data_IF_831321175163
#
_entry.id   IF_831321175163
#
_cell.length_a   1.000
_cell.length_b   1.000
_cell.length_c   1.000
_cell.angle_alpha   90.00
_cell.angle_beta   90.00
_cell.angle_gamma   90.00
#
_symmetry.space_group_name_H-M   'P 1'
#
loop_
_entity.id
_entity.type
_entity.pdbx_description
1 polymer ?
#
# COMPACT_ATOMS: atom_id res chain seq x y z
N UNK A 1 12.32 -11.67 -7.34
CA UNK A 1 10.61 -11.77 -7.17
C UNK A 1 10.48 -11.46 -5.88
N UNK A 2 9.97 -10.65 -5.01
CA UNK A 2 9.26 -10.89 -3.48
C UNK A 2 9.08 -11.55 -3.13
N UNK A 3 8.17 -12.19 -3.52
CA UNK A 3 7.53 -14.20 -2.93
C UNK A 3 8.64 -15.14 -2.82
N UNK A 4 10.43 -15.10 -3.60
CA UNK A 4 11.46 -15.62 -3.58
C UNK A 4 12.19 -14.97 -2.62
N UNK A 5 11.91 -14.08 -1.83
CA UNK A 5 13.06 -13.45 -1.04
C UNK A 5 12.94 -14.23 0.29
N UNK A 6 13.56 -14.29 1.33
CA UNK A 6 12.98 -14.46 2.55
C UNK A 6 12.64 -13.60 3.38
N UNK A 7 12.28 -14.19 4.99
CA UNK A 7 11.38 -12.73 5.51
C UNK A 7 11.88 -12.48 5.99
N UNK A 8 13.67 -12.53 6.75
CA UNK A 8 14.22 -12.24 7.33
C UNK A 8 15.38 -11.01 6.70
N UNK A 9 15.09 -10.72 4.73
CA UNK A 9 16.00 -10.05 4.04
C UNK A 9 15.49 -8.57 4.31
N UNK A 10 16.12 -7.50 4.82
CA UNK A 10 15.83 -6.24 5.50
C UNK A 10 15.09 -5.70 4.10
N UNK A 11 15.57 -5.93 2.65
CA UNK A 11 14.87 -4.82 1.33
C UNK A 11 13.38 -5.52 0.70
N UNK A 12 13.27 -7.12 1.58
CA UNK A 12 11.74 -7.65 1.06
C UNK A 12 10.80 -6.81 1.25
N UNK A 13 10.36 -5.55 2.50
CA UNK A 13 9.65 -4.63 2.66
C UNK A 13 10.35 -3.67 1.76
N UNK A 14 10.75 -3.64 1.25
CA UNK A 14 11.09 -1.86 0.79
C UNK A 14 10.48 -2.26 -0.70
N UNK A 15 10.76 -3.64 -1.58
CA UNK A 15 10.32 -4.52 -2.82
C UNK A 15 8.67 -4.64 -2.29
N UNK A 16 8.22 -5.03 -1.37
CA UNK A 16 6.68 -5.12 -0.79
C UNK A 16 6.03 -3.55 -0.89
N UNK A 17 6.92 -3.00 -0.39
CA UNK A 17 6.24 -1.28 -0.86
C UNK A 17 6.00 -0.67 -2.06
N UNK A 18 7.07 -1.36 -2.28
CA UNK A 18 7.31 -0.64 -3.95
C UNK A 18 6.15 -1.43 -5.12
N UNK A 19 5.85 -2.83 -4.55
CA UNK A 19 4.85 -3.10 -5.69
C UNK A 19 3.51 -2.82 -5.28
N UNK A 20 2.76 -3.14 -3.63
CA UNK A 20 1.74 -2.53 -2.93
C UNK A 20 1.35 -1.42 -2.79
N UNK A 21 1.91 -0.62 -3.32
CA UNK A 21 1.72 0.85 -3.76
C UNK A 21 0.30 1.04 -4.17
N UNK A 22 -0.53 1.54 -3.98
CA UNK A 22 -1.82 2.07 -3.95
C UNK A 22 -1.84 3.39 -5.28
N UNK A 23 -1.81 4.34 -4.13
CA UNK A 23 -1.56 5.99 -4.28
C UNK A 23 -0.07 5.61 -5.35
N UNK A 24 -0.01 6.17 -6.38
CA UNK A 24 1.39 7.30 -6.20
C UNK A 24 3.15 5.84 -7.04
N UNK A 25 2.09 5.09 -7.91
CA UNK A 25 2.61 3.40 -8.28
C UNK A 25 3.33 3.95 -9.29
N UNK A 26 4.62 3.33 -9.57
CA UNK A 26 5.31 3.99 -10.21
C UNK A 26 5.33 3.92 -11.81
N UNK A 27 4.59 3.29 -12.18
CA UNK A 27 3.82 2.46 -13.16
C UNK A 27 2.49 2.94 -13.22
N UNK A 28 2.35 3.84 -13.06
CA UNK A 28 1.08 4.82 -13.16
C UNK A 28 1.11 5.97 -13.48
N UNK A 29 0.55 6.68 -14.61
CA UNK A 29 0.36 8.09 -15.24
C UNK A 29 0.16 8.97 -14.28
N UNK A 30 0.89 9.19 -13.24
CA UNK A 30 0.78 10.24 -11.87
C UNK A 30 1.55 11.16 -12.26
N UNK A 31 1.44 12.82 -12.34
CA UNK A 31 2.45 13.57 -12.56
C UNK A 31 3.61 13.88 -11.12
N UNK A 32 4.57 13.37 -11.28
CA UNK A 32 5.29 13.25 -10.22
C UNK A 32 5.67 14.26 -9.09
N UNK A 33 5.16 15.29 -9.33
CA UNK A 33 5.60 16.44 -8.66
C UNK A 33 4.67 16.63 -7.64
N UNK A 34 2.99 16.32 -7.36
CA UNK A 34 2.18 15.91 -6.75
C UNK A 34 2.48 15.12 -5.53
N UNK A 35 3.00 15.40 -4.12
CA UNK A 35 3.07 14.52 -3.28
C UNK A 35 1.75 14.06 -2.43
N UNK A 36 1.99 12.69 -2.24
CA UNK A 36 0.83 11.73 -1.65
C UNK A 36 0.55 12.78 -0.66
N UNK A 37 -0.86 12.68 -0.15
CA UNK A 37 -1.50 12.90 1.15
C UNK A 37 -1.54 12.15 1.97
N UNK A 38 -1.47 12.39 3.35
CA UNK A 38 -1.39 12.07 4.42
C UNK A 38 -2.13 10.21 4.13
N UNK A 39 -3.79 10.56 3.65
CA UNK A 39 -3.99 9.48 3.82
C UNK A 39 -3.94 8.43 2.71
N UNK A 40 -3.07 8.70 1.44
CA UNK A 40 -2.84 7.99 0.74
C UNK A 40 -1.09 7.20 1.13
N UNK A 41 -1.06 7.78 2.10
CA UNK A 41 0.26 6.88 2.32
C UNK A 41 0.14 6.04 3.34
N UNK A 42 -0.84 6.77 4.48
CA UNK A 42 -1.70 5.18 5.07
C UNK A 42 -2.03 4.29 4.55
N UNK A 43 -2.75 4.56 3.15
CA UNK A 43 -3.30 3.09 2.65
C UNK A 43 -2.44 2.70 1.79
N UNK A 44 -0.87 3.01 1.73
CA UNK A 44 0.07 2.44 0.87
C UNK A 44 0.88 1.46 1.83
N UNK A 45 0.95 1.80 3.20
CA UNK A 45 1.48 1.85 4.32
C UNK A 45 0.57 0.37 4.74
N UNK A 46 -0.54 0.64 4.83
CA UNK A 46 -1.66 -0.37 4.88
C UNK A 46 -1.83 -1.73 3.78
N UNK A 47 -1.40 -1.40 2.67
CA UNK A 47 -0.92 -2.42 1.95
C UNK A 47 -0.16 -2.88 1.81
N UNK A 48 1.13 -2.71 2.48
CA UNK A 48 2.56 -2.86 2.36
C UNK A 48 2.53 -3.96 3.53
N UNK A 49 1.74 -3.60 4.68
CA UNK A 49 1.38 -4.75 5.36
C UNK A 49 0.58 -5.44 5.68
N UNK A 50 -0.24 -5.39 5.03
CA UNK A 50 -1.57 -6.51 4.47
C UNK A 50 -0.29 -7.69 3.46
N UNK A 51 0.06 -7.41 2.26
CA UNK A 51 1.35 -7.93 1.47
C UNK A 51 2.40 -8.78 2.44
N UNK A 52 2.95 -7.93 3.03
CA UNK A 52 3.70 -9.00 3.99
C UNK A 52 2.77 -9.99 4.40
N UNK A 53 2.15 -10.19 5.18
CA UNK A 53 1.09 -11.53 5.86
C UNK A 53 0.92 -12.28 4.70
N UNK A 54 0.12 -11.86 3.55
CA UNK A 54 -0.37 -11.88 2.81
C UNK A 54 -0.03 -12.32 0.72
N UNK A 55 1.13 -12.42 0.78
CA UNK A 55 2.07 -11.84 -0.36
C UNK A 55 1.46 -11.67 -1.76
N UNK A 56 0.01 -12.87 -2.09
CA UNK A 56 -0.79 -13.18 -2.83
C UNK A 56 -1.32 -12.07 -3.54
N UNK A 57 -1.20 -10.98 -2.20
CA UNK A 57 -2.63 -9.18 -2.61
C UNK A 57 -1.66 -9.26 -3.85
N UNK A 58 -0.66 -9.28 -3.58
CA UNK A 58 0.19 -8.25 -4.97
C UNK A 58 -0.13 -8.39 -6.25
N UNK A 59 -0.88 -9.23 -6.88
CA UNK A 59 -1.55 -9.01 -7.96
C UNK A 59 -2.90 -9.05 -7.96
N UNK A 60 -3.99 -9.33 -6.74
CA UNK A 60 -4.69 -9.15 -6.62
C UNK A 60 -5.48 -7.51 -5.86
N UNK A 61 -4.89 -6.58 -6.28
CA UNK A 61 -5.52 -5.25 -6.08
C UNK A 61 -6.58 -4.82 -5.89
N UNK A 62 -7.57 -5.19 -6.76
CA UNK A 62 -9.52 -5.25 -6.52
C UNK A 62 -9.47 -5.89 -4.84
N UNK A 63 -8.43 -6.65 -4.17
CA UNK A 63 -9.36 -7.32 -3.20
C UNK A 63 -8.34 -6.24 -2.04
N UNK A 64 -6.74 -5.82 -2.23
CA UNK A 64 -5.74 -5.46 -1.37
C UNK A 64 -6.72 -3.91 -1.32
N UNK A 65 -6.72 -3.25 -1.97
CA UNK A 65 -7.49 -1.84 -2.10
C UNK A 65 -8.58 -1.43 -1.20
N UNK A 66 -9.89 -2.37 -0.87
CA UNK A 66 -11.01 -2.10 0.13
C UNK A 66 -10.33 -2.43 1.34
N UNK A 67 -9.63 -3.88 1.34
CA UNK A 67 -8.65 -4.19 2.42
C UNK A 67 -7.47 -3.22 3.14
N UNK A 68 -6.86 -2.47 2.53
CA UNK A 68 -5.66 -1.60 3.30
C UNK A 68 -7.27 -0.35 3.29
N UNK A 69 -7.79 0.44 2.82
CA UNK A 69 -8.87 1.48 3.20
C UNK A 69 -9.62 0.89 4.12
N UNK A 70 -10.07 -0.38 4.56
CA UNK A 70 -10.74 -0.37 5.78
C UNK A 70 -9.58 -0.43 7.36
N UNK A 71 -8.55 -1.12 7.09
CA UNK A 71 -7.41 -0.62 8.08
C UNK A 71 -7.15 0.70 8.62
N UNK A 72 -7.13 1.27 7.47
CA UNK A 72 -6.92 2.66 7.46
C UNK A 72 -8.04 3.88 8.21
N UNK A 73 -9.45 3.40 8.36
CA UNK A 73 -10.44 3.92 8.71
C UNK A 73 -10.64 3.23 10.13
N UNK A 74 -10.38 2.15 10.57
CA UNK A 74 -10.94 1.25 11.64
C UNK A 74 -9.53 2.04 12.23
N UNK A 75 -7.85 2.22 11.90
CA UNK A 75 -6.97 2.74 13.01
C UNK A 75 -7.74 4.50 13.75
N UNK A 76 -8.88 4.56 13.17
CA UNK A 76 -9.32 5.88 13.97
C UNK A 76 -8.87 6.94 13.50
N UNK A 77 -8.66 6.88 11.68
CA UNK A 77 -8.55 7.61 10.82
C UNK A 77 -10.00 8.14 10.60
N UNK A 78 -9.89 9.06 11.20
CA UNK A 78 -11.64 10.05 10.84
C UNK A 78 -11.24 10.77 9.14
N UNK A 79 -10.69 10.12 7.99
CA UNK A 79 -11.00 11.50 7.49
C UNK A 79 -12.25 12.58 6.87
N UNK A 80 -12.23 13.31 7.63
CA UNK A 80 -13.50 14.50 7.75
C UNK A 80 -13.34 14.38 5.86
N UNK A 81 -14.25 13.98 5.23
CA UNK A 81 -14.14 14.75 3.97
C UNK A 81 -15.44 15.66 4.24
N UNK A 82 -14.83 16.69 4.55
CA UNK A 82 -15.93 18.19 4.36
C UNK A 82 -16.43 18.08 3.35
N UNK A 83 -17.21 17.76 3.75
CA UNK A 83 -18.60 18.65 2.96
C UNK A 83 -18.34 18.91 1.48
#
# INVERSE_FOLDING_TARGET
>A
MVMAMPDSDPRRMEEIRKYAAIYGRFDCKRKPEKPLTLHEVSVNEAAAQICRFVPALLTRRDELFPLARRVVRDSGYHYSKNQ
#
